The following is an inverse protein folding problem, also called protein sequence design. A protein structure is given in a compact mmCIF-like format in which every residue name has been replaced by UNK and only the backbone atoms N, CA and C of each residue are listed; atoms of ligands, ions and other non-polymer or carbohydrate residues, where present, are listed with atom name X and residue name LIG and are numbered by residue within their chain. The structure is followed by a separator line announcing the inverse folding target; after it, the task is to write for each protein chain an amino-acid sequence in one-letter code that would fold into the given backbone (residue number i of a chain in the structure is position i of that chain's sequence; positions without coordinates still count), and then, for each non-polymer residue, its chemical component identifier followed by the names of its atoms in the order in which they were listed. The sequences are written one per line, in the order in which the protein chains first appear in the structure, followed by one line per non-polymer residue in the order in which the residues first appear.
data_IF_498050575549
#
_entry.id   IF_498050575549
#
_cell.length_a   1.000
_cell.length_b   1.000
_cell.length_c   1.000
_cell.angle_alpha   90.00
_cell.angle_beta   90.00
_cell.angle_gamma   90.00
#
_symmetry.space_group_name_H-M   'P 1'
#
loop_
_entity.id
_entity.type
_entity.pdbx_description
1 polymer ?
#
# COMPACT_ATOMS: atom_id res chain seq x y z
N UNK A 1 -4.83 -7.26 6.35
CA UNK A 1 -5.04 -6.77 5.07
C UNK A 1 -5.54 -5.71 5.10
N UNK A 2 -5.02 -4.79 4.05
CA UNK A 2 -6.16 -3.13 4.43
C UNK A 2 -7.24 -2.94 3.34
N UNK A 3 -8.27 -2.10 3.67
CA UNK A 3 -8.61 -2.31 2.87
C UNK A 3 -9.07 -1.97 1.61
N UNK A 4 -9.75 -2.66 0.52
CA UNK A 4 -10.25 -2.73 -1.36
C UNK A 4 -9.67 -3.86 -1.58
N UNK A 5 -8.65 -3.85 -2.80
CA UNK A 5 -8.27 -5.21 -3.10
C UNK A 5 -7.63 -6.33 -2.00
N UNK A 6 -6.52 -5.79 -1.28
CA UNK A 6 -5.74 -6.56 -0.61
C UNK A 6 -7.05 -7.28 0.68
N UNK A 7 -7.97 -6.91 1.42
CA UNK A 7 -9.15 -7.64 2.08
C UNK A 7 -10.01 -8.52 0.83
N UNK A 8 -10.06 -8.20 -0.03
CA UNK A 8 -11.07 -9.02 -1.19
C UNK A 8 -10.07 -10.01 -1.46
N UNK A 9 -8.73 -9.91 -1.66
CA UNK A 9 -7.68 -11.14 -2.10
C UNK A 9 -7.73 -11.97 -1.08
N UNK A 10 -7.20 -11.47 0.29
CA UNK A 10 -7.23 -12.02 1.29
C UNK A 10 -8.15 -13.12 2.05
N UNK A 11 -9.54 -12.65 1.54
CA UNK A 11 -10.88 -13.14 2.07
C UNK A 11 -11.08 -14.90 0.81
N UNK A 12 -10.34 -14.23 -0.70
CA UNK A 12 -10.43 -15.63 -1.47
C UNK A 12 -8.82 -16.40 -1.13
N UNK A 13 -8.06 -15.95 -0.22
CA UNK A 13 -7.27 -16.80 0.39
C UNK A 13 -7.64 -17.81 1.23
N UNK A 14 -8.27 -16.97 2.31
CA UNK A 14 -8.78 -17.49 3.53
C UNK A 14 -9.75 -18.76 3.02
N UNK A 15 -11.06 -18.98 2.07
CA UNK A 15 -11.36 -19.31 1.51
C UNK A 15 -10.80 -21.05 1.13
N UNK A 16 -9.58 -21.00 0.63
CA UNK A 16 -9.30 -21.56 -0.40
C UNK A 16 -7.73 -22.14 0.59
N UNK A 17 -7.46 -21.59 1.29
CA UNK A 17 -6.69 -22.36 2.78
C UNK A 17 -7.70 -23.21 3.53
N UNK A 18 -9.01 -23.01 3.76
CA UNK A 18 -10.06 -23.84 4.52
C UNK A 18 -9.80 -24.74 3.96
N UNK A 19 -9.78 -25.17 2.46
CA UNK A 19 -9.87 -26.65 1.92
C UNK A 19 -8.43 -27.20 2.01
N UNK A 20 -7.59 -26.78 2.68
CA UNK A 20 -6.40 -27.51 2.99
C UNK A 20 -6.21 -27.65 4.52
N UNK A 21 -7.04 -27.17 4.87
CA UNK A 21 -7.45 -27.53 6.53
C UNK A 21 -6.70 -26.74 7.53
N UNK A 22 -6.31 -24.93 6.49
CA UNK A 22 -5.62 -24.04 7.24
C UNK A 22 -6.89 -23.08 7.52
N UNK A 23 -6.90 -22.64 8.78
CA UNK A 23 -7.83 -21.51 9.53
C UNK A 23 -7.26 -20.05 9.32
N UNK A 24 -7.65 -19.49 8.27
CA UNK A 24 -7.11 -17.87 8.16
C UNK A 24 -8.10 -17.05 9.08
N UNK A 25 -7.97 -16.01 9.84
CA UNK A 25 -8.65 -15.21 10.15
C UNK A 25 -8.17 -13.50 9.48
N UNK A 26 -8.96 -13.22 8.55
CA UNK A 26 -8.44 -11.90 7.97
C UNK A 26 -9.02 -11.06 9.12
N UNK A 27 -8.41 -10.13 8.89
CA UNK A 27 -8.04 -8.69 9.96
C UNK A 27 -7.95 -8.08 9.15
N UNK A 28 -9.16 -6.84 9.17
CA UNK A 28 -8.75 -6.16 7.66
C UNK A 28 -8.36 -4.45 8.66
N UNK A 29 -7.43 -3.63 8.09
CA UNK A 29 -7.45 -1.91 8.36
C UNK A 29 -7.32 -1.13 7.65
N UNK A 30 -7.68 0.26 8.18
CA UNK A 30 -7.73 1.40 7.42
C UNK A 30 -6.41 2.13 7.44
N UNK A 31 -5.39 1.95 7.72
CA UNK A 31 -4.39 2.68 7.79
C UNK A 31 -3.05 2.12 7.04
N UNK A 32 -1.84 2.40 7.14
CA UNK A 32 -0.82 1.85 6.70
C UNK A 32 -0.01 1.61 7.72
N UNK A 33 0.22 2.09 8.86
CA UNK A 33 0.90 2.02 9.70
C UNK A 33 0.95 0.34 10.66
N UNK A 34 -1.04 0.88 11.22
CA UNK A 34 -1.34 -0.09 12.27
C UNK A 34 -0.91 -1.55 11.72
N UNK A 35 -0.78 -1.87 10.54
CA UNK A 35 -0.75 -3.17 10.45
C UNK A 35 0.52 -3.94 10.53
N UNK A 36 1.54 -3.03 10.35
CA UNK A 36 3.33 -3.19 10.71
C UNK A 36 3.19 -3.36 12.26
N UNK A 37 2.25 -2.71 12.83
CA UNK A 37 2.82 -2.46 14.25
C UNK A 37 1.95 -3.82 14.66
N UNK A 38 0.77 -4.11 14.21
CA UNK A 38 0.33 -5.48 14.65
C UNK A 38 0.92 -6.97 14.11
N UNK A 39 1.93 -6.58 13.37
CA UNK A 39 2.80 -7.65 13.15
C UNK A 39 3.52 -7.53 13.51
N UNK A 40 4.77 -6.37 14.23
CA UNK A 40 6.09 -6.49 14.91
C UNK A 40 5.99 -6.94 16.65
N UNK A 41 4.54 -6.50 16.78
CA UNK A 41 3.69 -6.43 17.72
C UNK A 41 3.84 -7.92 18.27
N UNK A 42 3.11 -8.98 17.48
CA UNK A 42 3.08 -10.27 17.09
C UNK A 42 1.45 -10.56 17.40
N UNK A 43 0.39 -9.43 17.23
CA UNK A 43 -0.76 -9.56 17.16
C UNK A 43 -1.79 -10.34 15.87
N UNK A 44 -0.72 -10.21 14.75
CA UNK A 44 -0.90 -11.08 13.47
C UNK A 44 0.51 -11.62 12.99
N UNK A 45 0.05 -13.23 12.58
CA UNK A 45 1.52 -13.28 11.64
C UNK A 45 1.98 -13.01 10.23
N UNK A 46 0.70 -12.54 9.93
CA UNK A 46 1.06 -11.55 8.91
C UNK A 46 0.05 -10.75 8.08
N UNK A 47 1.01 -9.97 7.33
CA UNK A 47 0.28 -8.60 6.83
C UNK A 47 0.74 -8.93 5.17
N UNK A 48 -0.56 -8.39 4.53
CA UNK A 48 -0.44 -7.88 2.76
C UNK A 48 -1.03 -6.94 2.60
N UNK A 49 -0.40 -6.25 2.02
CA UNK A 49 -0.86 -4.40 1.72
C UNK A 49 0.33 -3.85 1.48
N UNK A 50 1.35 -3.86 1.59
CA UNK A 50 2.37 -2.57 0.83
C UNK A 50 3.54 -3.63 0.26
N UNK A 51 4.33 -2.70 -0.26
CA UNK A 51 5.70 -3.01 -1.00
C UNK A 51 7.19 -2.70 -0.65
N UNK A 52 7.98 -3.21 -0.54
CA UNK A 52 9.20 -3.35 -0.33
C UNK A 52 9.57 -1.96 0.45
N UNK A 53 9.70 -1.04 -0.47
CA UNK A 53 10.58 -0.28 0.62
C UNK A 53 9.38 0.71 1.49
N UNK A 54 8.22 0.65 1.42
CA UNK A 54 7.47 1.31 2.85
C UNK A 54 8.26 0.05 4.03
N UNK A 55 8.10 -1.32 3.92
CA UNK A 55 8.55 -2.24 4.63
C UNK A 55 9.77 -1.95 5.20
N UNK A 56 11.03 -1.74 4.66
CA UNK A 56 12.29 -0.91 4.64
C UNK A 56 11.99 -0.11 5.72
N UNK A 57 11.34 1.10 5.26
CA UNK A 57 11.38 2.41 5.78
C UNK A 57 10.57 2.56 7.10
N UNK A 58 9.63 1.79 7.33
CA UNK A 58 9.09 1.35 8.66
C UNK A 58 9.73 0.79 9.66
N UNK A 59 10.90 -0.56 9.21
CA UNK A 59 11.56 -1.03 9.78
C UNK A 59 12.73 0.06 10.06
N UNK A 60 13.23 0.92 9.65
CA UNK A 60 13.66 1.97 9.41
C UNK A 60 13.57 2.69 10.60
N UNK A 61 11.98 2.88 10.74
CA UNK A 61 11.43 4.04 11.74
C UNK A 61 11.10 3.65 13.01
N UNK A 62 11.67 2.47 13.34
CA UNK A 62 10.47 1.71 14.52
C UNK A 62 11.21 0.46 14.83
N UNK A 63 12.64 0.35 14.23
CA UNK A 63 13.57 -0.47 14.80
C UNK A 63 12.66 -2.16 15.17
N UNK A 64 12.37 -1.95 14.03
CA UNK A 64 11.00 -3.63 13.54
C UNK A 64 12.36 -4.22 12.67
N UNK A 65 12.10 -5.94 12.43
CA UNK A 65 13.11 -6.76 11.44
C UNK A 65 11.98 -7.06 10.72
N UNK A 66 10.88 -6.49 10.16
CA UNK A 66 9.55 -7.06 9.29
C UNK A 66 10.52 -8.01 8.23
N UNK A 67 9.86 -8.93 7.58
CA UNK A 67 10.96 -9.55 5.96
C UNK A 67 9.42 -9.76 5.55
N UNK A 68 9.67 -9.64 3.56
CA UNK A 68 8.79 -9.72 2.65
C UNK A 68 9.24 -11.56 2.03
N UNK A 69 8.11 -12.27 2.83
CA UNK A 69 8.19 -14.16 2.57
C UNK A 69 7.63 -13.65 0.95
N UNK A 70 7.03 -13.46 0.32
CA UNK A 70 6.35 -12.89 -0.92
C UNK A 70 5.56 -12.11 -2.07
N UNK A 71 5.26 -11.94 -3.05
CA UNK A 71 4.74 -11.09 -3.70
C UNK A 71 3.61 -11.86 -4.14
N UNK A 72 2.51 -10.23 -4.02
CA UNK A 72 0.97 -10.81 -3.80
C UNK A 72 0.74 -9.77 -4.85
N UNK A 73 0.42 -8.78 -4.86
CA UNK A 73 -0.39 -7.63 -5.62
C UNK A 73 0.44 -6.54 -6.17
N UNK A 74 0.30 -6.35 -7.58
CA UNK A 74 1.01 -5.07 -7.84
C UNK A 74 0.24 -4.05 -7.92
N UNK A 75 -0.39 -2.90 -7.06
CA UNK A 75 -1.03 -1.98 -7.49
C UNK A 75 -0.56 -0.69 -7.90
N UNK A 76 -0.93 -0.24 -9.09
CA UNK A 76 -0.62 1.06 -9.98
C UNK A 76 -0.93 1.98 -9.40
N UNK A 77 0.01 3.02 -9.30
CA UNK A 77 0.13 4.56 -8.57
C UNK A 77 -0.24 5.54 -9.86
N UNK A 78 -1.27 6.29 -9.75
CA UNK A 78 -2.35 6.70 -11.01
C UNK A 78 -2.23 8.33 -10.63
N UNK A 79 -2.28 8.88 -11.62
CA UNK A 79 -2.77 10.80 -11.24
C UNK A 79 -4.14 10.50 -11.59
N UNK A 80 -5.42 11.53 -10.81
CA UNK A 80 -6.69 11.30 -10.79
C UNK A 80 -7.16 12.93 -10.90
N UNK A 81 -8.01 12.87 -11.44
CA UNK A 81 -9.23 14.48 -11.55
C UNK A 81 -10.23 14.35 -11.50
N UNK A 82 -11.24 15.05 -11.19
CA UNK A 82 -12.66 15.38 -11.25
C UNK A 82 -12.98 16.46 -11.79
N UNK A 83 -11.64 17.24 -12.39
CA UNK A 83 -12.64 18.35 -13.36
C UNK A 83 -11.51 18.55 -14.53
N UNK A 84 -10.04 17.78 -14.49
CA UNK A 84 -9.29 18.19 -15.38
C UNK A 84 -9.18 16.41 -16.27
N UNK A 85 -9.04 16.28 -17.34
CA UNK A 85 -9.35 14.97 -18.21
C UNK A 85 -8.31 14.48 -19.06
N UNK A 86 -6.81 15.30 -18.84
CA UNK A 86 -5.97 15.13 -19.27
C UNK A 86 -4.62 16.07 -18.88
N UNK A 87 -3.52 15.36 -19.03
CA UNK A 87 -2.18 15.74 -18.27
C UNK A 87 -1.96 17.09 -19.34
N UNK A 88 -2.28 17.48 -19.80
CA UNK A 88 -1.98 18.46 -21.08
C UNK A 88 -2.82 19.86 -20.93
N UNK A 89 -4.20 19.13 -19.84
CA UNK A 89 -5.12 20.28 -19.58
C UNK A 89 -4.44 20.89 -18.00
N UNK A 90 -3.33 20.55 -17.43
CA UNK A 90 -3.49 20.98 -16.22
C UNK A 90 -3.02 22.17 -16.44
N UNK A 91 -3.44 23.47 -15.62
CA UNK A 91 -3.31 24.83 -15.62
C UNK A 91 -2.04 24.87 -14.85
N UNK A 92 -1.13 25.94 -15.18
CA UNK A 92 0.03 26.65 -14.30
C UNK A 92 -0.69 27.34 -13.13
N UNK A 93 -0.05 26.54 -12.02
CA UNK A 93 -0.02 26.65 -10.51
C UNK A 93 -1.24 25.99 -9.97
N UNK A 94 -1.30 24.85 -10.89
CA UNK A 94 -2.09 23.90 -10.49
C UNK A 94 -1.80 23.00 -8.39
N UNK A 95 -2.80 23.20 -7.69
CA UNK A 95 -2.20 22.27 -6.59
C UNK A 95 -2.94 20.35 -6.79
N UNK A 96 -1.63 19.66 -6.44
CA UNK A 96 -1.56 18.00 -6.66
C UNK A 96 -1.65 18.08 -5.11
N UNK A 97 -2.37 16.97 -4.38
CA UNK A 97 -2.52 16.19 -3.62
C UNK A 97 -1.61 15.28 -3.63
N UNK A 98 -0.66 14.60 -2.69
CA UNK A 98 0.46 13.55 -2.71
C UNK A 98 0.43 12.95 -0.92
N UNK A 99 0.74 11.46 -1.57
CA UNK A 99 0.80 10.70 -0.20
C UNK A 99 1.47 11.73 0.74
N UNK A 100 2.01 11.33 2.08
CA UNK A 100 2.79 12.46 2.82
C UNK A 100 3.30 11.17 3.43
N UNK A 101 3.80 9.86 3.76
CA UNK A 101 4.61 8.67 3.81
C UNK A 101 5.59 9.13 2.76
N UNK A 102 7.03 8.91 3.86
CA UNK A 102 8.28 9.11 2.61
C UNK A 102 8.47 8.07 0.98
N UNK A 103 8.12 6.80 1.19
CA UNK A 103 8.27 6.14 0.30
C UNK A 103 6.98 6.67 -1.14
N UNK A 104 6.00 6.31 -0.78
CA UNK A 104 4.80 7.09 -1.45
C UNK A 104 5.00 8.80 -2.22
N UNK A 105 5.31 9.42 -1.33
CA UNK A 105 5.44 10.54 -1.76
C UNK A 105 6.71 10.60 -3.00
N UNK A 106 7.71 10.10 -2.41
CA UNK A 106 8.75 10.23 -3.53
C UNK A 106 8.13 9.51 -4.77
N UNK A 107 7.41 8.21 -4.84
CA UNK A 107 7.24 7.48 -5.76
C UNK A 107 5.76 8.62 -6.43
N UNK A 108 5.15 9.30 -6.04
CA UNK A 108 4.37 10.17 -6.36
C UNK A 108 5.00 11.38 -7.21
N UNK A 109 6.03 12.08 -6.48
CA UNK A 109 6.86 13.04 -7.11
C UNK A 109 7.28 12.46 -8.44
N UNK A 110 8.06 11.24 -8.62
CA UNK A 110 8.59 10.52 -9.95
C UNK A 110 7.28 10.79 -10.74
N UNK A 111 6.28 9.63 -10.18
CA UNK A 111 4.86 9.96 -11.06
C UNK A 111 4.42 11.20 -11.72
N UNK A 112 4.71 12.58 -11.01
CA UNK A 112 4.45 13.72 -11.51
C UNK A 112 5.44 14.89 -12.55
N UNK A 113 6.96 14.27 -12.27
CA UNK A 113 8.28 14.68 -13.61
C UNK A 113 8.12 13.58 -14.59
N UNK A 114 7.69 12.57 -14.51
CA UNK A 114 7.58 11.49 -15.86
C UNK A 114 6.07 11.74 -16.56
N UNK A 115 5.10 12.45 -15.78
CA UNK A 115 3.88 13.33 -16.57
C UNK A 115 3.82 14.82 -16.75
N UNK A 116 5.65 15.21 -16.98
CA UNK A 116 5.29 16.50 -17.22
C UNK A 116 5.24 17.78 -16.19
N UNK A 117 4.58 17.31 -15.16
CA UNK A 117 4.16 18.21 -14.45
C UNK A 117 4.84 19.01 -13.58
N UNK A 118 6.38 18.51 -13.32
CA UNK A 118 7.86 19.11 -12.47
C UNK A 118 8.62 18.97 -13.24
#
# INVERSE_FOLDING_TARGET
ATSGPHAQVAEAVAKEAKKQGIDLKVVEFSDYVTPDKALADGDIQLNAYQHVPFMENFNKQNGSNLVAIGKTLLVRMGLYSNSVHSVQDVPEGATVSIPNDPTNGGRALVLLAKAGLI
#
